data_IF_174869285560
#
_entry.id   IF_174869285560
#
_cell.length_a   1.000
_cell.length_b   1.000
_cell.length_c   1.000
_cell.angle_alpha   90.00
_cell.angle_beta   90.00
_cell.angle_gamma   90.00
#
_symmetry.space_group_name_H-M   'P 1'
#
loop_
_entity.id
_entity.type
_entity.pdbx_description
1 polymer ?
#
# COMPACT_ATOMS: atom_id res chain seq x y z
N UNK A 1 -1.77 -15.03 -5.21
CA UNK A 1 -2.97 -14.67 -4.52
C UNK A 1 -2.44 -13.04 -4.17
N UNK A 2 -3.59 -12.34 -4.75
CA UNK A 2 -3.46 -10.82 -4.63
C UNK A 2 -3.95 -9.91 -2.99
N UNK A 3 -3.48 -10.09 -2.33
CA UNK A 3 -4.02 -9.25 -0.85
C UNK A 3 -4.08 -7.56 -1.23
N UNK A 4 -4.91 -7.19 -0.01
CA UNK A 4 -5.26 -5.51 -0.48
C UNK A 4 -5.50 -5.00 0.42
N UNK A 5 -4.74 -3.77 1.68
CA UNK A 5 -4.52 -3.47 2.19
C UNK A 5 -5.86 -2.36 2.81
N UNK A 6 -6.60 -2.02 2.17
CA UNK A 6 -8.01 -1.41 2.75
C UNK A 6 -9.53 -2.36 1.72
N UNK A 7 -9.20 -3.40 1.28
CA UNK A 7 -10.50 -3.99 0.71
C UNK A 7 -10.87 -4.85 1.73
N UNK A 8 -10.24 -5.62 2.61
CA UNK A 8 -10.29 -6.51 3.90
C UNK A 8 -10.84 -6.12 5.11
N UNK A 9 -10.76 -6.65 6.40
CA UNK A 9 -10.68 -5.75 7.40
C UNK A 9 -9.49 -5.76 8.33
N UNK A 10 -8.64 -4.98 7.26
CA UNK A 10 -7.67 -4.29 7.83
C UNK A 10 -6.27 -5.30 8.21
N UNK A 11 -5.48 -5.22 8.81
CA UNK A 11 -4.22 -5.84 9.14
C UNK A 11 -4.67 -6.86 9.46
N UNK A 12 -5.28 -7.09 10.71
CA UNK A 12 -5.76 -8.48 11.28
C UNK A 12 -6.45 -9.56 10.03
N UNK A 13 -7.07 -9.69 9.22
CA UNK A 13 -7.77 -10.23 8.03
C UNK A 13 -6.28 -10.38 6.93
N UNK A 14 -5.69 -9.35 6.48
CA UNK A 14 -4.40 -9.94 5.34
C UNK A 14 -3.43 -10.07 6.36
N UNK A 15 -3.33 -10.46 7.60
CA UNK A 15 -2.11 -11.26 7.68
C UNK A 15 -3.05 -12.80 8.15
N UNK A 16 -4.08 -13.05 8.68
CA UNK A 16 -4.67 -14.77 8.29
C UNK A 16 -4.91 -14.60 6.78
N UNK A 17 -4.65 -14.01 5.61
CA UNK A 17 -4.46 -14.38 4.41
C UNK A 17 -3.19 -14.85 4.11
N UNK A 18 -2.42 -14.20 4.40
CA UNK A 18 -1.19 -14.07 3.84
C UNK A 18 -0.36 -15.75 4.96
N UNK A 19 -0.57 -15.75 5.89
CA UNK A 19 -0.91 -17.02 6.69
C UNK A 19 -1.15 -18.28 5.76
N UNK A 20 -2.42 -17.89 5.73
CA UNK A 20 -3.06 -19.40 4.78
C UNK A 20 -2.53 -19.98 3.39
N UNK A 21 -2.30 -18.42 2.83
CA UNK A 21 -1.43 -18.68 1.17
C UNK A 21 -0.05 -19.55 1.63
N UNK A 22 0.76 -19.02 2.76
CA UNK A 22 1.98 -19.74 3.25
C UNK A 22 1.38 -21.26 3.27
N UNK A 23 0.45 -21.66 3.53
CA UNK A 23 0.09 -22.75 4.55
C UNK A 23 -0.05 -23.83 2.90
N UNK A 24 -0.63 -23.12 1.60
CA UNK A 24 -0.68 -23.93 0.95
C UNK A 24 -0.02 -23.64 -0.61
N UNK A 25 1.26 -22.68 -0.26
CA UNK A 25 2.78 -22.80 -1.00
C UNK A 25 2.35 -21.69 -2.10
N UNK A 26 1.14 -20.73 -1.91
CA UNK A 26 0.64 -20.02 -2.75
C UNK A 26 1.50 -18.58 -2.30
N UNK A 27 2.36 -18.16 -3.90
CA UNK A 27 2.71 -16.62 -3.62
C UNK A 27 1.85 -15.80 -3.01
N UNK A 28 2.05 -14.70 -2.76
CA UNK A 28 1.40 -13.39 -1.99
C UNK A 28 1.84 -12.22 -2.98
N UNK A 29 0.77 -11.98 -3.81
CA UNK A 29 1.83 -10.53 -4.71
C UNK A 29 0.74 -9.63 -4.80
N UNK A 30 1.01 -8.69 -3.53
CA UNK A 30 0.07 -7.68 -3.38
C UNK A 30 -0.53 -7.28 -4.50
N UNK A 31 -1.95 -6.25 -4.30
CA UNK A 31 -2.19 -5.18 -5.43
C UNK A 31 -2.14 -4.15 -4.40
N UNK A 32 -1.87 -3.13 -5.58
CA UNK A 32 -1.26 -1.60 -5.07
C UNK A 32 -1.89 -0.92 -6.01
N UNK A 33 -1.37 0.50 -6.39
CA UNK A 33 -2.19 1.48 -7.38
C UNK A 33 -3.43 2.03 -6.81
N UNK A 34 -4.53 2.73 -7.06
CA UNK A 34 -5.46 3.28 -6.55
C UNK A 34 -4.90 4.53 -5.74
N UNK A 35 -5.14 5.52 -5.20
CA UNK A 35 -4.42 6.34 -3.88
C UNK A 35 -4.01 5.74 -2.67
N UNK A 36 -2.94 5.88 -2.57
CA UNK A 36 -1.94 5.38 -1.33
C UNK A 36 -1.96 4.01 -0.95
N UNK A 37 -2.61 2.88 -1.79
CA UNK A 37 -2.44 1.70 -1.67
C UNK A 37 -1.00 0.86 -2.01
N UNK A 38 0.13 1.67 -2.50
CA UNK A 38 1.47 1.36 -2.46
C UNK A 38 1.66 1.68 -1.24
N UNK A 39 1.60 2.71 -0.68
CA UNK A 39 2.52 3.10 0.52
C UNK A 39 2.07 2.60 1.94
N UNK A 40 0.42 1.73 1.92
CA UNK A 40 0.10 1.00 2.95
C UNK A 40 0.61 -0.73 2.87
N UNK A 41 0.17 -0.44 1.69
CA UNK A 41 0.40 -2.56 1.04
C UNK A 41 1.98 -2.80 1.44
N UNK A 42 2.63 -2.10 0.92
CA UNK A 42 4.61 -2.65 1.31
C UNK A 42 4.55 -3.04 2.33
N UNK A 43 3.81 -2.62 3.45
CA UNK A 43 4.24 -3.29 5.01
C UNK A 43 3.58 -4.59 4.98
N UNK A 44 2.61 -5.07 4.13
CA UNK A 44 2.46 -6.39 4.52
C UNK A 44 3.26 -7.35 3.57
N UNK A 45 4.27 -7.12 2.48
CA UNK A 45 5.03 -7.83 1.08
C UNK A 45 6.22 -8.05 2.34
N UNK A 46 6.31 -6.67 3.19
CA UNK A 46 7.66 -6.66 4.14
C UNK A 46 7.43 -7.40 5.23
N UNK A 47 6.98 -7.79 6.33
CA UNK A 47 6.10 -8.88 7.06
C UNK A 47 5.89 -10.16 6.85
N UNK A 48 5.44 -9.90 5.32
CA UNK A 48 5.17 -11.50 4.84
C UNK A 48 7.04 -12.50 4.75
N UNK A 49 8.03 -11.28 3.72
CA UNK A 49 9.04 -12.07 3.67
C UNK A 49 10.03 -12.01 4.91
N UNK A 50 9.92 -11.04 6.35
CA UNK A 50 10.12 -11.16 7.26
C UNK A 50 10.15 -12.32 7.90
N UNK A 51 8.80 -12.61 8.52
CA UNK A 51 7.87 -13.31 9.43
C UNK A 51 7.54 -14.63 8.84
N UNK A 52 6.75 -14.64 7.73
CA UNK A 52 6.32 -15.70 7.07
C UNK A 52 7.27 -16.75 6.26
N UNK A 53 6.96 -15.94 5.03
CA UNK A 53 7.56 -17.06 3.98
C UNK A 53 9.01 -16.83 3.68
N UNK A 54 9.90 -15.64 3.67
CA UNK A 54 11.49 -15.30 3.24
C UNK A 54 11.11 -14.79 2.32
N UNK A 55 12.41 -14.24 1.72
CA UNK A 55 12.59 -13.70 0.12
C UNK A 55 12.71 -14.62 -0.47
N UNK A 56 11.52 -14.52 -1.74
CA UNK A 56 12.21 -15.39 -2.65
C UNK A 56 11.56 -14.94 -4.09
N UNK A 57 11.65 -15.31 -5.20
CA UNK A 57 11.40 -15.06 -6.72
C UNK A 57 9.86 -14.78 -6.94
N UNK A 58 9.13 -15.73 -6.56
CA UNK A 58 7.87 -15.32 -6.59
C UNK A 58 6.68 -14.34 -5.90
N UNK A 59 7.57 -13.27 -5.06
CA UNK A 59 7.14 -12.23 -4.50
C UNK A 59 7.53 -11.01 -5.38
N UNK A 60 6.39 -10.17 -5.55
CA UNK A 60 6.24 -9.13 -6.67
C UNK A 60 5.23 -7.89 -5.57
N UNK A 61 5.29 -6.97 -5.93
CA UNK A 61 4.54 -6.11 -5.26
C UNK A 61 4.01 -5.47 -6.42
N UNK A 62 2.95 -5.06 -6.68
CA UNK A 62 2.55 -4.08 -7.83
C UNK A 62 2.96 -2.60 -7.38
N UNK A 63 2.96 -1.90 -8.59
CA UNK A 63 3.50 -0.57 -8.48
C UNK A 63 3.03 0.69 -9.49
N UNK A 64 2.18 1.52 -9.00
CA UNK A 64 1.51 2.48 -9.91
C UNK A 64 1.82 3.73 -9.67
N UNK A 65 3.10 4.72 -10.31
CA UNK A 65 3.35 5.85 -10.10
C UNK A 65 2.41 6.75 -10.23
N UNK A 66 1.36 7.33 -9.46
CA UNK A 66 0.26 7.98 -9.60
C UNK A 66 0.03 8.72 -7.82
N UNK A 67 -0.39 9.56 -7.56
CA UNK A 67 -0.41 10.44 -6.49
C UNK A 67 0.23 10.39 -5.22
N UNK A 68 1.19 9.26 -5.19
CA UNK A 68 2.28 9.68 -4.08
C UNK A 68 2.53 10.91 -3.14
N UNK A 69 2.41 11.91 -4.21
CA UNK A 69 2.57 13.27 -3.40
C UNK A 69 1.60 13.76 -2.47
N UNK A 70 0.96 13.22 -2.65
CA UNK A 70 -0.03 13.43 -1.27
C UNK A 70 0.19 12.89 -0.12
N UNK A 71 0.73 11.87 0.02
CA UNK A 71 1.17 11.07 1.25
C UNK A 71 2.32 11.52 2.07
N UNK A 72 2.84 11.74 3.71
CA UNK A 72 3.63 12.91 4.20
C UNK A 72 4.79 11.14 4.42
N UNK A 73 4.91 10.14 4.17
CA UNK A 73 5.65 9.07 3.72
C UNK A 73 5.23 8.58 2.59
N UNK A 74 5.51 9.00 1.38
CA UNK A 74 5.41 8.14 -0.38
C UNK A 74 6.69 7.04 0.04
N UNK A 75 5.71 6.21 -0.94
CA UNK A 75 6.53 4.87 -1.11
C UNK A 75 8.03 5.40 -2.12
N UNK A 76 9.13 4.89 -1.75
CA UNK A 76 10.32 4.90 -2.48
C UNK A 76 10.73 3.86 -3.40
N UNK A 77 11.00 4.11 -4.40
CA UNK A 77 11.43 2.98 -5.77
C UNK A 77 12.89 3.01 -6.17
N UNK A 78 13.71 2.28 -5.78
CA UNK A 78 14.80 2.11 -6.58
C UNK A 78 14.89 0.52 -7.18
N UNK A 79 15.48 1.26 -8.73
CA UNK A 79 16.01 0.01 -9.90
C UNK A 79 14.53 -1.45 -9.47
N UNK A 80 13.47 -0.73 -9.53
CA UNK A 80 12.25 -1.57 -9.26
C UNK A 80 12.67 -2.22 -7.82
N UNK A 81 12.38 -1.85 -7.06
CA UNK A 81 12.08 -2.54 -5.74
C UNK A 81 11.78 -1.31 -4.53
N UNK A 82 11.15 -2.19 -3.89
CA UNK A 82 9.93 -1.42 -3.05
C UNK A 82 11.60 -0.80 -1.52
N UNK A 83 12.06 0.27 -1.02
CA UNK A 83 12.76 0.51 -0.09
C UNK A 83 11.76 0.84 0.93
N UNK A 84 12.11 0.00 1.96
CA UNK A 84 11.60 -0.05 3.37
C UNK A 84 11.49 0.74 4.20
N UNK A 85 10.17 1.69 4.59
CA UNK A 85 9.75 2.85 5.04
C UNK A 85 10.75 2.95 6.43
N UNK A 86 11.02 3.77 6.93
CA UNK A 86 11.74 4.15 8.11
C UNK A 86 11.08 5.03 8.85
N UNK A 87 10.17 5.43 8.30
CA UNK A 87 9.21 6.63 9.21
C UNK A 87 8.00 5.47 10.35
N UNK A 88 7.85 5.72 10.97
CA UNK A 88 6.60 5.38 11.49
C UNK A 88 5.30 5.78 11.38
N UNK A 89 4.81 4.41 11.42
CA UNK A 89 2.84 4.62 10.83
C UNK A 89 2.96 3.41 9.46
N UNK A 90 1.57 3.46 9.19
CA UNK A 90 1.26 2.51 8.16
C UNK A 90 1.54 3.29 6.51
N UNK A 91 2.04 3.92 6.20
CA UNK A 91 2.11 5.05 5.26
C UNK A 91 0.19 5.88 4.89
N UNK A 92 -0.27 5.43 5.66
CA UNK A 92 -1.67 6.00 4.86
C UNK A 92 -1.77 8.17 5.56
N UNK A 93 -1.03 8.74 6.26
CA UNK A 93 -0.82 9.38 6.13
C UNK A 93 -1.20 10.40 5.00
N UNK A 94 -1.64 11.07 4.98
CA UNK A 94 -2.16 12.38 3.62
C UNK A 94 -2.00 13.86 4.18
N UNK A 95 -1.66 14.73 3.37
CA UNK A 95 -1.08 15.91 3.66
C UNK A 95 -2.48 16.85 3.85
N UNK A 96 -2.54 17.57 4.67
CA UNK A 96 -3.48 18.10 4.99
C UNK A 96 -4.20 19.03 3.75
N UNK A 97 -3.60 19.91 3.12
CA UNK A 97 -3.32 20.50 1.89
C UNK A 97 -4.16 19.65 0.75
N UNK A 98 -3.79 18.56 0.62
CA UNK A 98 -4.13 17.48 -0.10
C UNK A 98 -5.75 17.35 -0.08
N UNK A 99 -5.89 17.29 1.21
CA UNK A 99 -7.39 16.76 1.71
C UNK A 99 -8.25 18.06 1.32
N UNK A 100 -7.47 18.93 2.16
CA UNK A 100 -8.49 20.07 1.79
C UNK A 100 -9.06 20.79 0.13
N UNK A 101 -8.14 20.35 -0.30
CA UNK A 101 -7.44 20.57 -2.05
C UNK A 101 -8.98 19.78 -2.59
N UNK A 102 -8.95 18.48 -2.23
CA UNK A 102 -9.55 17.49 -3.26
C UNK A 102 -10.99 16.70 -2.77
N UNK A 103 -11.27 17.35 -1.19
CA UNK A 103 -12.36 16.73 -0.27
C UNK A 103 -13.62 17.29 -1.63
N UNK A 104 -14.45 16.03 -1.38
CA UNK A 104 -15.45 15.92 -2.56
C UNK A 104 -16.73 16.30 -1.22
N UNK A 105 -17.53 17.66 -1.33
CA UNK A 105 -17.50 17.90 -3.10
C UNK A 105 -16.82 19.58 -2.62
N UNK A 106 -16.25 19.77 -1.51
CA UNK A 106 -16.22 21.26 -0.69
C UNK A 106 -14.68 21.85 -0.91
N UNK A 107 -14.34 20.62 -1.22
CA UNK A 107 -12.62 21.54 -1.74
C UNK A 107 -12.12 22.00 -3.26
N UNK A 108 -11.27 23.01 -3.06
CA UNK A 108 -11.00 23.48 -3.99
C UNK A 108 -10.95 23.51 -5.35
N UNK A 109 -10.34 22.31 -5.86
CA UNK A 109 -10.38 21.87 -6.96
C UNK A 109 -11.83 21.37 -7.71
N UNK A 110 -12.77 20.88 -7.13
CA UNK A 110 -14.42 20.55 -7.07
C UNK A 110 -15.30 21.77 -7.11
N UNK A 111 -15.37 23.16 -6.74
CA UNK A 111 -15.33 24.34 -6.86
C UNK A 111 -15.78 24.93 -8.11
N UNK A 112 -14.67 24.83 -9.00
CA UNK A 112 -14.61 25.45 -10.60
C UNK A 112 -15.52 24.09 -11.09
N UNK A 113 -15.95 22.86 -10.91
CA UNK A 113 -16.59 22.17 -12.25
C UNK A 113 -18.35 22.50 -11.67
N UNK A 114 -18.81 23.32 -11.24
CA UNK A 114 -20.32 23.48 -10.83
C UNK A 114 -20.55 24.70 -11.65
#
# INVERSE_FOLDING_TARGET
>A
MQIDATRVAGVNENIANILMAAKYSVPVCPHAGGVGLCEMVQHFAMFDAVAVTGHHPGRIVEFVDHLHEHFVVPTDIKNGSYIAPLQPGAGAEMHQVSIDTYQFPSGSYWKNGA
#
